data_IF_850335410937
#
_entry.id   IF_850335410937
#
_cell.length_a   1.000
_cell.length_b   1.000
_cell.length_c   1.000
_cell.angle_alpha   90.00
_cell.angle_beta   90.00
_cell.angle_gamma   90.00
#
_symmetry.space_group_name_H-M   'P 1'
#
loop_
_entity.id
_entity.type
_entity.pdbx_description
1 polymer ?
#
# COMPACT_ATOMS: atom_id res chain seq x y z
N UNK A 1 21.54 -11.98 -17.42
CA UNK A 1 20.60 -10.87 -17.99
C UNK A 1 20.29 -9.92 -19.11
N UNK A 2 21.22 -9.58 -19.40
CA UNK A 2 21.41 -8.33 -20.69
C UNK A 2 21.54 -8.62 -22.18
N UNK A 3 22.46 -10.21 -22.27
CA UNK A 3 22.18 -11.09 -23.31
C UNK A 3 20.88 -11.56 -23.52
N UNK A 4 20.18 -12.22 -22.41
CA UNK A 4 18.79 -13.20 -22.70
C UNK A 4 17.73 -12.05 -23.45
N UNK A 5 17.70 -10.54 -23.08
CA UNK A 5 16.58 -9.43 -23.60
C UNK A 5 16.95 -8.85 -24.48
N UNK A 6 18.35 -9.17 -25.31
CA UNK A 6 18.99 -8.97 -26.37
C UNK A 6 18.59 -9.99 -27.70
N UNK A 7 18.29 -10.95 -27.32
CA UNK A 7 17.90 -12.57 -27.91
C UNK A 7 16.69 -12.88 -28.48
N UNK A 8 16.03 -11.76 -27.30
CA UNK A 8 14.89 -12.06 -27.61
C UNK A 8 13.95 -11.12 -28.68
N UNK A 9 14.87 -9.90 -29.14
CA UNK A 9 14.55 -8.69 -29.86
C UNK A 9 14.32 -7.60 -29.07
N UNK A 10 14.47 -7.80 -27.55
CA UNK A 10 14.27 -6.61 -26.80
C UNK A 10 15.64 -5.75 -26.99
N UNK A 11 15.53 -3.98 -27.05
CA UNK A 11 16.14 -3.03 -27.43
C UNK A 11 16.38 -2.45 -25.84
N UNK A 12 17.54 -2.96 -25.77
CA UNK A 12 17.76 -2.12 -23.91
C UNK A 12 18.25 -0.56 -24.75
N UNK A 13 17.90 0.03 -23.90
CA UNK A 13 17.48 1.73 -23.66
C UNK A 13 18.45 2.26 -22.57
N UNK A 14 18.87 1.64 -21.45
CA UNK A 14 19.59 2.16 -20.36
C UNK A 14 19.76 1.14 -19.27
N UNK A 15 21.25 1.01 -19.21
CA UNK A 15 21.87 0.24 -17.89
C UNK A 15 22.81 1.39 -16.87
N UNK A 16 22.32 1.55 -15.97
CA UNK A 16 22.87 2.78 -15.54
C UNK A 16 24.16 1.66 -14.75
N UNK A 17 24.96 2.85 -14.29
CA UNK A 17 26.80 2.56 -13.79
C UNK A 17 26.38 1.39 -12.36
N UNK A 18 25.29 1.67 -11.76
CA UNK A 18 25.16 0.71 -10.80
C UNK A 18 24.49 -1.09 -10.77
N UNK A 19 24.41 -1.23 -12.28
CA UNK A 19 23.55 -2.00 -13.37
C UNK A 19 23.04 -2.52 -12.00
N UNK A 20 21.92 -1.81 -11.12
CA UNK A 20 20.71 -2.55 -10.19
C UNK A 20 20.02 -2.59 -11.17
N UNK A 21 19.10 -2.13 -12.65
CA UNK A 21 18.00 -2.66 -13.25
C UNK A 21 18.83 -1.79 -14.61
N UNK A 22 17.92 -3.01 -15.70
CA UNK A 22 17.89 -2.54 -16.98
C UNK A 22 16.41 -1.85 -17.53
N UNK A 23 16.75 -1.23 -18.22
CA UNK A 23 15.54 -0.52 -19.33
C UNK A 23 15.55 -0.77 -20.66
N UNK A 24 14.90 -1.11 -21.09
CA UNK A 24 14.42 -2.02 -22.45
C UNK A 24 12.81 -1.78 -22.76
N UNK A 25 12.72 -1.66 -24.23
CA UNK A 25 11.98 -1.70 -24.83
C UNK A 25 11.43 -2.50 -25.92
N UNK A 26 10.19 -2.66 -26.78
CA UNK A 26 10.13 -3.79 -27.79
C UNK A 26 9.03 -3.50 -27.93
N UNK A 27 8.38 -4.58 -29.21
CA UNK A 27 6.99 -4.52 -29.77
C UNK A 27 6.26 -5.31 -28.57
N UNK A 28 4.60 -5.15 -28.66
CA UNK A 28 3.90 -6.05 -27.52
C UNK A 28 4.30 -7.78 -28.09
N UNK A 29 4.41 -8.46 -29.15
CA UNK A 29 4.53 -9.52 -29.43
C UNK A 29 6.02 -10.24 -28.63
N UNK A 30 6.95 -9.41 -28.46
CA UNK A 30 8.69 -9.96 -27.97
C UNK A 30 8.34 -9.96 -26.49
N UNK A 31 7.48 -9.00 -25.68
CA UNK A 31 6.76 -9.21 -24.43
C UNK A 31 5.88 -10.09 -23.90
N UNK A 32 5.35 -10.61 -25.13
CA UNK A 32 4.57 -11.70 -24.81
C UNK A 32 5.47 -13.16 -24.90
N UNK A 33 6.30 -13.11 -25.87
CA UNK A 33 7.20 -14.49 -26.12
C UNK A 33 7.84 -14.84 -25.03
N UNK A 34 8.55 -13.26 -24.65
CA UNK A 34 9.89 -13.68 -23.68
C UNK A 34 9.58 -13.54 -21.75
N UNK A 35 8.44 -13.15 -21.64
CA UNK A 35 7.81 -12.88 -20.53
C UNK A 35 6.67 -13.67 -20.00
N UNK A 36 6.43 -14.75 -21.00
CA UNK A 36 4.90 -15.70 -21.40
C UNK A 36 3.57 -14.82 -20.68
N UNK A 37 3.53 -14.26 -20.78
CA UNK A 37 2.51 -12.82 -21.00
C UNK A 37 1.89 -12.59 -22.16
N UNK A 38 0.90 -11.95 -21.90
CA UNK A 38 -0.11 -10.89 -22.59
C UNK A 38 -0.36 -9.48 -22.33
N UNK A 39 0.40 -8.64 -23.21
CA UNK A 39 0.22 -6.98 -22.82
C UNK A 39 -1.30 -6.63 -23.67
N UNK A 40 -2.06 -6.18 -22.83
CA UNK A 40 -3.54 -5.76 -23.32
C UNK A 40 -3.50 -3.81 -22.69
N UNK A 41 -4.10 -3.38 -23.51
CA UNK A 41 -4.82 -2.10 -23.32
C UNK A 41 -6.02 -1.90 -22.50
N UNK A 42 -5.70 -1.89 -20.84
CA UNK A 42 -6.91 -1.69 -20.45
C UNK A 42 -7.09 0.00 -20.09
N UNK A 43 -8.81 0.21 -19.49
CA UNK A 43 -9.12 1.68 -19.37
C UNK A 43 -8.83 1.96 -17.71
N UNK A 44 -7.96 2.64 -17.05
CA UNK A 44 -8.00 2.91 -15.53
C UNK A 44 -8.26 4.62 -15.29
N UNK A 45 -9.75 4.92 -14.62
CA UNK A 45 -9.85 6.67 -14.47
C UNK A 45 -9.95 7.03 -15.34
N UNK A 46 -10.42 6.46 -16.97
CA UNK A 46 -10.52 7.17 -17.72
C UNK A 46 -9.58 7.22 -18.53
N UNK A 47 -8.31 6.70 -18.38
CA UNK A 47 -6.95 6.43 -19.15
C UNK A 47 -6.81 5.27 -20.08
N UNK A 48 -6.56 5.02 -20.80
CA UNK A 48 -6.03 4.25 -21.80
C UNK A 48 -4.44 3.49 -21.14
N UNK A 49 -4.23 2.59 -20.87
CA UNK A 49 -3.13 1.97 -20.03
C UNK A 49 -3.08 0.19 -20.99
N UNK A 50 -1.65 0.28 -21.09
CA UNK A 50 -0.98 -1.20 -21.86
C UNK A 50 -0.45 -1.64 -20.41
N UNK A 51 -0.64 -3.04 -20.13
CA UNK A 51 -0.44 -3.96 -18.51
C UNK A 51 -0.62 -5.24 -19.09
N UNK A 52 0.56 -6.15 -18.49
CA UNK A 52 0.43 -7.69 -18.81
C UNK A 52 -0.92 -8.35 -17.97
N UNK A 53 -1.96 -9.03 -18.68
CA UNK A 53 -2.97 -9.78 -17.98
C UNK A 53 -3.18 -11.07 -17.51
N UNK A 54 -1.60 -11.49 -17.40
CA UNK A 54 -0.98 -12.32 -16.29
C UNK A 54 0.39 -12.29 -15.87
N UNK A 55 0.83 -12.82 -14.79
CA UNK A 55 2.11 -13.18 -14.15
C UNK A 55 3.28 -13.28 -15.31
N UNK A 56 4.12 -12.53 -15.65
CA UNK A 56 5.30 -12.61 -16.20
C UNK A 56 6.29 -13.75 -15.63
N UNK A 57 6.64 -14.53 -16.34
CA UNK A 57 7.64 -15.61 -16.48
C UNK A 57 9.00 -15.80 -16.78
N UNK A 58 9.95 -16.20 -16.58
CA UNK A 58 11.49 -16.29 -16.88
C UNK A 58 12.09 -17.68 -16.42
N UNK A 59 12.40 -18.20 -17.24
CA UNK A 59 13.49 -19.37 -17.43
C UNK A 59 14.30 -19.35 -15.66
N UNK A 60 14.09 -20.16 -15.41
CA UNK A 60 14.61 -20.62 -14.14
C UNK A 60 16.18 -19.69 -14.16
N UNK A 61 17.08 -20.01 -14.45
CA UNK A 61 18.39 -19.69 -14.62
C UNK A 61 18.33 -18.31 -14.39
N UNK A 62 17.64 -17.27 -15.95
CA UNK A 62 17.49 -15.52 -15.75
C UNK A 62 16.44 -15.49 -14.30
N UNK A 63 15.31 -16.29 -13.96
CA UNK A 63 14.62 -15.58 -12.70
C UNK A 63 15.37 -15.71 -11.34
N UNK A 64 16.18 -16.25 -11.35
CA UNK A 64 17.38 -16.53 -10.38
C UNK A 64 18.34 -15.53 -10.53
N UNK A 65 18.57 -14.84 -11.13
CA UNK A 65 19.23 -13.49 -11.20
C UNK A 65 18.78 -12.31 -11.21
N UNK A 66 17.52 -12.39 -10.77
CA UNK A 66 16.10 -11.02 -11.22
C UNK A 66 15.52 -11.18 -9.91
N UNK A 67 15.35 -9.71 -9.40
CA UNK A 67 14.41 -9.59 -8.43
C UNK A 67 12.83 -9.29 -8.32
N UNK A 68 12.50 -8.54 -9.60
CA UNK A 68 11.46 -8.37 -10.47
C UNK A 68 11.85 -7.44 -11.49
N UNK A 69 10.32 -7.68 -12.16
CA UNK A 69 9.93 -6.99 -13.17
C UNK A 69 8.96 -6.03 -13.62
N UNK A 70 8.86 -4.94 -14.66
CA UNK A 70 7.72 -3.96 -14.50
C UNK A 70 7.18 -3.83 -15.89
N UNK A 71 6.84 -4.15 -16.51
CA UNK A 71 6.27 -4.43 -17.96
C UNK A 71 5.00 -3.55 -18.16
N UNK A 72 4.58 -2.68 -17.24
CA UNK A 72 3.00 -1.73 -17.83
C UNK A 72 3.98 -0.60 -17.81
N UNK A 73 2.99 0.59 -18.03
CA UNK A 73 2.87 1.88 -18.79
C UNK A 73 2.58 2.82 -17.20
N UNK A 74 2.26 2.02 -16.85
CA UNK A 74 1.18 2.94 -15.32
C UNK A 74 1.97 3.82 -14.08
N UNK A 75 3.63 3.44 -14.37
CA UNK A 75 4.53 3.83 -13.52
C UNK A 75 4.46 5.77 -13.00
N UNK A 76 3.81 6.04 -13.91
CA UNK A 76 3.49 7.68 -14.02
C UNK A 76 2.24 8.13 -13.44
N UNK A 77 1.18 7.03 -13.43
CA UNK A 77 0.25 7.82 -13.08
C UNK A 77 -0.53 7.55 -11.61
N UNK A 78 0.63 6.47 -11.20
CA UNK A 78 -0.10 6.44 -9.39
C UNK A 78 0.60 7.50 -8.95
N UNK A 79 -0.08 8.98 -8.67
CA UNK A 79 0.56 9.77 -7.64
C UNK A 79 -0.37 9.28 -6.31
N UNK A 80 0.31 9.10 -4.91
CA UNK A 80 0.27 8.85 -4.19
C UNK A 80 -0.62 10.23 -3.58
N UNK A 81 -1.34 10.16 -3.01
CA UNK A 81 -2.49 11.36 -2.54
C UNK A 81 -1.92 11.39 -0.70
N UNK A 82 -1.11 11.66 -1.00
CA UNK A 82 -0.18 12.13 0.08
C UNK A 82 -1.18 12.99 1.15
N UNK A 83 -1.64 13.10 1.94
CA UNK A 83 -2.11 13.99 3.26
C UNK A 83 -1.70 14.72 3.34
N UNK A 84 -1.37 16.18 3.34
CA UNK A 84 -0.69 17.29 3.41
C UNK A 84 -0.80 16.89 5.15
N UNK A 85 0.70 17.30 5.68
CA UNK A 85 0.69 17.02 7.12
C UNK A 85 0.23 18.14 8.38
N UNK A 86 -0.29 18.98 7.08
CA UNK A 86 -1.48 20.06 8.03
C UNK A 86 -2.95 19.70 7.86
N UNK A 87 -3.65 18.26 8.43
CA UNK A 87 -4.59 18.25 8.54
C UNK A 87 -5.09 18.91 9.61
N UNK A 88 -6.07 19.38 9.75
CA UNK A 88 -6.81 20.53 10.72
C UNK A 88 -6.81 19.68 12.05
N UNK A 89 -5.78 20.42 12.87
CA UNK A 89 -5.23 20.01 14.53
C UNK A 89 -6.56 19.66 15.09
N UNK A 90 -7.34 18.49 15.32
CA UNK A 90 -8.49 19.24 16.06
C UNK A 90 -8.45 19.74 17.65
N UNK A 91 -9.05 20.52 17.63
CA UNK A 91 -9.16 21.21 18.89
C UNK A 91 -9.98 20.50 19.84
N UNK A 92 -9.97 19.39 20.39
CA UNK A 92 -9.71 18.40 21.34
C UNK A 92 -9.00 17.92 22.50
N UNK A 93 -7.77 18.93 22.21
CA UNK A 93 -6.91 18.95 23.56
C UNK A 93 -7.85 19.89 24.63
N UNK A 94 -8.80 20.29 24.84
CA UNK A 94 -9.42 20.74 25.91
C UNK A 94 -10.62 19.98 26.25
N UNK A 95 -10.06 18.66 26.22
CA UNK A 95 -11.02 17.83 27.26
C UNK A 95 -10.50 16.70 28.09
N UNK A 96 -8.80 16.87 27.62
CA UNK A 96 -7.54 16.22 28.74
C UNK A 96 -7.24 16.69 29.32
N UNK A 97 -7.50 17.90 29.38
CA UNK A 97 -7.19 18.97 31.23
C UNK A 97 -7.95 18.95 31.91
N UNK A 98 -8.69 18.47 32.12
CA UNK A 98 -9.55 18.45 33.38
C UNK A 98 -9.59 17.26 34.05
N UNK A 99 -8.95 16.32 33.73
CA UNK A 99 -8.67 15.17 34.52
C UNK A 99 -7.65 14.75 35.60
N UNK A 100 -6.57 15.97 35.50
CA UNK A 100 -5.69 16.44 36.02
C UNK A 100 -5.77 17.50 37.15
N UNK A 101 -7.06 17.73 37.80
CA UNK A 101 -7.50 18.60 39.02
C UNK A 101 -8.04 17.46 40.23
N UNK A 102 -7.70 16.58 40.45
CA UNK A 102 -7.59 15.81 41.74
C UNK A 102 -6.77 14.79 42.03
N UNK A 103 -5.85 15.74 42.94
CA UNK A 103 -4.68 15.44 43.79
C UNK A 103 -5.42 16.32 45.22
N UNK A 104 -6.52 15.13 45.47
CA UNK A 104 -6.26 15.42 47.01
C UNK A 104 -5.51 14.00 48.38
N UNK A 105 -4.67 14.59 48.94
CA UNK A 105 -4.29 13.59 49.99
C UNK A 105 -4.48 12.05 50.56
N UNK A 106 -3.81 11.23 50.46
CA UNK A 106 -3.38 10.11 51.65
C UNK A 106 -4.89 10.45 52.90
N UNK A 107 -5.84 9.37 52.43
CA UNK A 107 -6.07 8.95 54.10
C UNK A 107 -7.11 7.80 53.70
N UNK A 108 -7.03 6.75 54.39
CA UNK A 108 -7.83 5.17 54.66
C UNK A 108 -8.97 5.24 54.08
N UNK A 109 -9.63 3.79 54.04
CA UNK A 109 -11.14 3.35 53.43
C UNK A 109 -11.99 3.43 54.40
N UNK A 110 -13.25 3.87 54.93
CA UNK A 110 -14.51 2.43 55.34
C UNK A 110 -15.54 2.49 54.45
N UNK A 111 -15.37 1.14 54.33
CA UNK A 111 -16.66 0.86 54.01
C UNK A 111 -17.85 0.97 54.44
N UNK A 112 -19.20 1.41 53.55
CA UNK A 112 -20.55 1.19 53.46
C UNK A 112 -21.60 0.98 52.48
N UNK A 113 -22.17 -0.21 53.02
CA UNK A 113 -23.20 -1.07 52.21
C UNK A 113 -24.23 -0.37 51.41
N UNK A 114 -24.13 -0.54 50.53
CA UNK A 114 -25.29 0.36 49.39
C UNK A 114 -26.36 -0.66 49.35
N UNK A 115 -27.47 -0.02 50.10
CA UNK A 115 -28.76 -0.45 51.04
C UNK A 115 -29.48 -0.04 49.20
N UNK A 116 -30.48 -0.92 48.94
CA UNK A 116 -31.42 -1.15 47.88
C UNK A 116 -32.42 -0.73 48.31
N UNK A 117 -33.20 0.51 47.58
CA UNK A 117 -34.47 0.94 47.88
C UNK A 117 -34.83 1.66 46.53
N UNK A 118 -35.99 1.25 46.35
CA UNK A 118 -37.36 1.61 46.99
C UNK A 118 -38.18 0.79 45.91
N UNK A 119 -39.70 -0.06 45.88
CA UNK A 119 -40.69 -0.36 46.57
C UNK A 119 -41.50 -0.14 44.96
N UNK A 120 -42.08 -1.12 44.43
CA UNK A 120 -43.41 -0.92 43.48
C UNK A 120 -44.23 -2.08 43.98
N UNK A 121 -45.11 -2.00 44.79
CA UNK A 121 -46.74 -2.50 44.89
C UNK A 121 -47.41 -2.78 44.04
N UNK A 122 -47.85 -3.82 43.05
CA UNK A 122 -49.32 -3.75 42.12
C UNK A 122 -49.72 -5.12 42.77
N UNK A 123 -51.07 -5.05 43.42
CA UNK A 123 -52.30 -6.03 43.37
C UNK A 123 -53.08 -5.24 44.27
N UNK A 124 -54.50 -5.18 43.96
CA UNK A 124 -55.65 -5.06 44.95
C UNK A 124 -56.02 -3.96 44.78
#
# INVERSE_FOLDING_TARGET
MVGYLKASGLTITGVPASREYVVFRGAPSQFNSTFKTSLHAFKLKGMQVVAPASAPSLPSRIGAEVAGVSLDQSRMLTRPNLLSPDGPRSSNESQLRTEATQRAPLRTPPSSTRRARATSASTL
#
